data_IF_817582472216
#
_entry.id   IF_817582472216
#
_cell.length_a   1.000
_cell.length_b   1.000
_cell.length_c   1.000
_cell.angle_alpha   90.00
_cell.angle_beta   90.00
_cell.angle_gamma   90.00
#
_symmetry.space_group_name_H-M   'P 1'
#
loop_
_entity.id
_entity.type
_entity.pdbx_description
1 polymer ?
#
# COMPACT_ATOMS: atom_id res chain seq x y z
N UNK A 1 52.78 -22.96 -14.57
CA UNK A 1 54.01 -23.48 -15.36
C UNK A 1 52.62 -23.70 -16.83
N UNK A 2 53.11 -23.43 -17.74
CA UNK A 2 53.05 -23.82 -18.76
C UNK A 2 51.59 -23.12 -19.37
N UNK A 3 51.40 -21.34 -20.36
CA UNK A 3 52.28 -20.97 -21.44
C UNK A 3 51.08 -22.43 -22.79
N UNK A 4 50.53 -21.24 -23.51
CA UNK A 4 50.29 -21.36 -25.07
C UNK A 4 49.11 -20.62 -25.59
N UNK A 5 49.52 -19.83 -26.30
CA UNK A 5 49.79 -19.29 -27.32
C UNK A 5 48.79 -19.92 -28.29
N UNK A 6 48.20 -18.72 -29.05
CA UNK A 6 47.76 -17.96 -30.21
C UNK A 6 48.00 -19.18 -31.67
N UNK A 7 46.56 -18.79 -32.49
CA UNK A 7 47.31 -18.70 -33.66
C UNK A 7 45.99 -17.38 -34.44
N UNK A 8 46.59 -16.39 -35.53
CA UNK A 8 46.15 -15.93 -35.89
C UNK A 8 46.28 -16.49 -37.54
N UNK A 9 44.99 -16.18 -38.14
CA UNK A 9 44.96 -16.25 -39.48
C UNK A 9 44.65 -15.19 -40.36
N UNK A 10 45.41 -14.41 -41.27
CA UNK A 10 44.84 -13.53 -42.28
C UNK A 10 44.61 -14.10 -43.42
N UNK A 11 43.54 -13.71 -44.09
CA UNK A 11 43.60 -13.96 -45.67
C UNK A 11 43.03 -12.64 -46.39
N UNK A 12 44.35 -12.22 -47.27
CA UNK A 12 43.92 -11.27 -48.08
C UNK A 12 43.25 -11.85 -49.52
N UNK A 13 42.37 -11.24 -49.89
CA UNK A 13 42.64 -11.54 -51.71
C UNK A 13 41.94 -10.28 -51.91
N UNK A 14 42.64 -9.34 -53.26
CA UNK A 14 42.27 -8.67 -54.36
C UNK A 14 41.42 -9.08 -54.95
N UNK A 15 40.34 -7.90 -55.48
CA UNK A 15 39.69 -8.39 -56.65
C UNK A 15 39.22 -7.29 -57.38
N UNK A 16 39.32 -6.39 -58.12
CA UNK A 16 38.79 -5.28 -58.97
C UNK A 16 37.75 -4.68 -59.55
N UNK A 17 37.45 -3.73 -59.24
CA UNK A 17 36.37 -2.78 -60.06
C UNK A 17 35.62 -3.59 -61.20
N UNK A 18 34.11 -3.05 -60.69
CA UNK A 18 33.38 -2.19 -62.21
C UNK A 18 32.66 -1.58 -61.65
N UNK A 19 32.75 0.12 -61.79
CA UNK A 19 31.80 1.00 -61.51
C UNK A 19 30.41 0.95 -62.02
N UNK A 20 29.29 0.71 -61.48
CA UNK A 20 27.89 1.51 -61.42
C UNK A 20 27.76 2.37 -60.51
N UNK A 21 27.19 3.72 -61.14
CA UNK A 21 26.47 4.73 -61.14
C UNK A 21 25.49 4.41 -60.70
N UNK A 22 24.70 3.80 -59.19
CA UNK A 22 23.68 3.68 -58.57
C UNK A 22 23.70 4.70 -57.69
N UNK A 23 22.50 5.76 -57.78
CA UNK A 23 22.18 6.48 -56.61
C UNK A 23 22.05 5.92 -54.95
N UNK A 24 22.66 6.28 -54.05
CA UNK A 24 22.54 5.83 -53.20
C UNK A 24 21.32 6.38 -52.68
N UNK A 25 20.00 5.48 -52.71
CA UNK A 25 19.36 6.06 -51.84
C UNK A 25 19.50 6.25 -50.25
N UNK A 26 19.34 7.78 -49.90
CA UNK A 26 19.37 8.07 -48.62
C UNK A 26 18.50 7.02 -47.98
N UNK A 27 18.88 7.21 -47.01
CA UNK A 27 18.38 6.28 -45.37
C UNK A 27 17.10 7.24 -45.57
N UNK A 28 16.01 7.11 -45.28
CA UNK A 28 14.57 8.14 -44.86
C UNK A 28 14.83 8.79 -43.63
N UNK A 29 15.45 10.25 -44.04
CA UNK A 29 15.47 11.36 -43.01
C UNK A 29 13.93 10.71 -42.33
N UNK A 30 14.92 10.53 -40.83
CA UNK A 30 13.57 10.42 -39.88
C UNK A 30 13.23 11.80 -39.37
N UNK A 31 11.95 11.89 -39.91
CA UNK A 31 10.30 12.43 -39.50
C UNK A 31 10.54 12.51 -38.38
N UNK A 32 10.14 13.48 -37.78
CA UNK A 32 9.85 13.93 -36.28
C UNK A 32 8.90 12.55 -36.25
N UNK A 33 9.03 12.17 -34.69
CA UNK A 33 7.95 11.37 -34.54
C UNK A 33 6.67 11.82 -34.67
N UNK A 34 5.20 11.34 -35.12
CA UNK A 34 4.34 11.76 -35.52
C UNK A 34 4.10 12.22 -34.04
N UNK A 35 3.20 13.30 -33.67
CA UNK A 35 2.77 13.73 -32.27
C UNK A 35 1.03 13.79 -32.70
N UNK A 36 0.48 13.39 -31.40
CA UNK A 36 -1.04 13.06 -31.70
C UNK A 36 -1.39 14.46 -30.64
N UNK A 37 -2.67 14.62 -30.73
CA UNK A 37 -2.94 15.29 -29.38
C UNK A 37 -4.93 14.61 -29.50
N UNK A 38 -4.60 14.37 -27.58
CA UNK A 38 -5.91 13.75 -27.35
C UNK A 38 -6.55 14.83 -25.75
N UNK A 39 -7.54 15.26 -26.18
CA UNK A 39 -7.63 16.36 -25.20
C UNK A 39 -6.35 17.45 -24.47
N UNK A 40 -6.07 17.93 -25.68
CA UNK A 40 -5.18 19.14 -25.37
C UNK A 40 -3.42 18.66 -25.11
N UNK A 41 -3.72 17.55 -25.08
CA UNK A 41 -1.97 16.58 -24.68
C UNK A 41 -1.49 16.25 -25.43
N UNK A 42 -0.55 17.09 -25.95
CA UNK A 42 0.37 16.31 -26.73
C UNK A 42 1.47 15.15 -26.80
N UNK A 43 1.32 13.73 -27.60
CA UNK A 43 2.04 12.59 -27.42
C UNK A 43 2.72 11.83 -28.41
N UNK A 44 3.73 10.95 -28.55
CA UNK A 44 3.93 10.56 -29.53
C UNK A 44 3.40 9.19 -29.23
N UNK A 45 2.92 7.98 -30.40
CA UNK A 45 2.94 6.80 -30.34
C UNK A 45 4.09 5.93 -29.47
N UNK A 46 4.95 5.99 -29.43
CA UNK A 46 5.85 5.23 -28.81
C UNK A 46 6.23 5.49 -27.80
N UNK A 47 5.26 6.52 -26.96
CA UNK A 47 5.73 7.09 -25.59
C UNK A 47 4.96 6.08 -24.88
N UNK A 48 5.67 6.37 -23.71
CA UNK A 48 5.76 4.98 -22.39
C UNK A 48 4.38 5.44 -21.31
N UNK A 49 4.74 6.51 -21.54
CA UNK A 49 3.63 7.09 -20.35
C UNK A 49 2.64 8.49 -21.07
N UNK A 50 1.19 7.73 -20.66
CA UNK A 50 0.27 8.96 -21.41
C UNK A 50 -0.61 9.78 -20.04
N UNK A 51 -0.01 10.75 -19.59
CA UNK A 51 -0.81 11.76 -18.30
C UNK A 51 -1.90 12.44 -18.91
N UNK A 52 -3.30 12.32 -18.46
CA UNK A 52 -4.55 12.88 -19.32
C UNK A 52 -4.99 13.27 -17.36
N UNK A 53 -4.18 13.54 -16.34
CA UNK A 53 -4.62 13.75 -15.17
C UNK A 53 -5.22 15.86 -14.88
N UNK A 54 -6.61 15.69 -14.40
CA UNK A 54 -7.37 16.63 -14.35
C UNK A 54 -7.94 17.52 -15.73
N UNK A 55 -7.67 16.04 -16.50
CA UNK A 55 -8.83 16.60 -18.05
C UNK A 55 -10.34 16.14 -18.01
N UNK A 56 -10.63 16.82 -18.36
CA UNK A 56 -12.16 16.37 -18.29
C UNK A 56 -12.64 15.54 -19.08
N UNK A 57 -12.64 14.33 -18.98
CA UNK A 57 -12.89 13.25 -19.90
C UNK A 57 -14.18 12.75 -20.39
N UNK A 58 -14.80 12.38 -18.83
CA UNK A 58 -16.12 11.87 -18.45
C UNK A 58 -16.04 10.82 -19.44
N UNK A 59 -17.26 10.83 -19.59
CA UNK A 59 -17.96 9.46 -20.84
C UNK A 59 -17.08 9.80 -22.45
N UNK A 60 -16.18 10.42 -22.20
CA UNK A 60 -15.21 10.49 -23.45
C UNK A 60 -14.01 9.21 -23.38
N UNK A 61 -13.62 8.40 -22.20
CA UNK A 61 -12.97 7.53 -22.26
C UNK A 61 -12.80 6.81 -22.85
N UNK A 62 -13.80 5.99 -23.86
CA UNK A 62 -13.88 5.15 -24.62
C UNK A 62 -12.59 5.41 -26.07
N UNK A 63 -12.09 6.89 -26.27
CA UNK A 63 -11.80 7.22 -27.27
C UNK A 63 -9.80 7.35 -26.45
N UNK A 64 -10.20 7.40 -25.27
CA UNK A 64 -8.90 7.16 -24.55
C UNK A 64 -8.15 5.69 -24.63
N UNK A 65 -9.52 4.90 -24.72
CA UNK A 65 -9.19 3.30 -24.53
C UNK A 65 -8.65 2.92 -25.80
N UNK A 66 -9.05 3.93 -27.11
CA UNK A 66 -8.92 3.52 -28.40
C UNK A 66 -7.70 4.13 -28.67
N UNK A 67 -6.72 4.83 -28.39
CA UNK A 67 -5.69 5.56 -28.44
C UNK A 67 -4.76 5.06 -28.01
N UNK A 68 -4.88 4.80 -26.29
CA UNK A 68 -3.70 4.19 -25.48
C UNK A 68 -3.36 2.45 -26.55
N UNK A 69 -4.54 2.01 -26.95
CA UNK A 69 -4.21 0.35 -27.55
C UNK A 69 -3.44 1.14 -29.12
N UNK A 70 -3.18 1.99 -29.35
CA UNK A 70 -2.34 2.17 -30.58
C UNK A 70 -0.94 2.16 -30.28
N UNK A 71 -0.81 2.59 -28.66
CA UNK A 71 0.55 2.95 -28.43
C UNK A 71 1.55 1.51 -27.78
N UNK A 72 2.13 1.03 -28.90
CA UNK A 72 3.10 -0.51 -27.89
C UNK A 72 3.67 -0.53 -26.76
N UNK A 73 4.24 0.76 -27.01
CA UNK A 73 5.51 0.85 -25.48
C UNK A 73 4.58 1.30 -24.39
N UNK A 74 3.15 1.73 -24.24
CA UNK A 74 2.89 2.32 -23.57
C UNK A 74 2.66 1.48 -21.84
N UNK A 75 3.52 2.03 -20.87
CA UNK A 75 4.03 1.53 -19.22
C UNK A 75 2.54 2.03 -18.53
N UNK A 76 2.33 3.34 -18.74
CA UNK A 76 1.17 4.22 -17.58
C UNK A 76 0.74 4.65 -18.64
N UNK A 77 -0.79 5.06 -18.04
CA UNK A 77 -1.70 5.51 -18.50
C UNK A 77 -2.29 6.42 -16.99
N UNK A 78 -2.53 7.74 -16.88
CA UNK A 78 -2.52 8.46 -15.58
C UNK A 78 -3.95 9.18 -15.87
N UNK A 79 -5.04 9.15 -15.29
CA UNK A 79 -6.18 9.31 -15.77
C UNK A 79 -6.73 10.07 -14.27
N UNK A 80 -5.94 10.80 -13.32
CA UNK A 80 -6.66 11.36 -12.29
C UNK A 80 -6.98 12.17 -12.01
N UNK A 81 -8.32 12.23 -11.61
CA UNK A 81 -8.98 13.39 -11.26
C UNK A 81 -9.79 13.53 -12.61
N UNK A 82 -10.10 12.83 -13.76
CA UNK A 82 -10.57 13.07 -14.84
C UNK A 82 -12.00 12.35 -15.11
N UNK A 83 -12.78 12.85 -14.15
CA UNK A 83 -14.77 12.59 -13.88
C UNK A 83 -14.45 11.15 -14.62
N UNK A 84 -14.04 10.29 -14.95
CA UNK A 84 -14.30 8.71 -14.99
C UNK A 84 -14.95 7.91 -14.08
N UNK A 85 -16.06 7.11 -14.23
CA UNK A 85 -16.30 6.66 -13.19
C UNK A 85 -15.16 5.34 -12.72
N UNK A 86 -15.12 5.04 -11.57
CA UNK A 86 -14.31 3.98 -11.30
C UNK A 86 -14.32 2.50 -11.98
N UNK A 87 -15.58 2.23 -12.21
CA UNK A 87 -16.27 0.91 -12.95
C UNK A 87 -15.38 1.43 -14.13
N UNK A 88 -15.62 2.45 -15.18
CA UNK A 88 -15.05 2.48 -16.43
C UNK A 88 -13.42 2.54 -16.32
N UNK A 89 -13.50 2.99 -15.56
CA UNK A 89 -12.03 2.83 -15.39
C UNK A 89 -11.18 1.59 -15.32
N UNK A 90 -11.85 0.42 -14.19
CA UNK A 90 -11.87 -0.78 -14.58
C UNK A 90 -12.18 -1.32 -15.70
N UNK A 91 -12.96 -1.10 -16.95
CA UNK A 91 -13.03 -1.73 -18.23
C UNK A 91 -11.39 -1.39 -19.19
N UNK A 92 -10.84 0.22 -18.57
CA UNK A 92 -9.87 0.69 -19.20
C UNK A 92 -8.41 -0.54 -19.03
N UNK A 93 -8.45 -0.33 -17.49
CA UNK A 93 -7.67 -1.22 -16.78
C UNK A 93 -7.50 -2.97 -17.40
N UNK A 94 -8.66 -3.68 -17.72
CA UNK A 94 -8.70 -4.88 -18.09
C UNK A 94 -8.30 -5.26 -19.55
N UNK A 95 -8.63 -3.92 -20.26
CA UNK A 95 -8.48 -3.59 -21.53
C UNK A 95 -6.97 -3.24 -21.77
N UNK A 96 -6.27 -3.52 -20.83
CA UNK A 96 -4.93 -2.99 -21.23
C UNK A 96 -4.14 -3.56 -19.96
N UNK A 97 -3.82 -5.10 -19.87
CA UNK A 97 -3.12 -5.57 -19.17
C UNK A 97 -1.50 -5.34 -18.72
N UNK A 98 -1.02 -4.76 -19.94
CA UNK A 98 0.39 -4.39 -19.87
C UNK A 98 0.56 -3.05 -19.35
N UNK A 99 -0.45 -2.10 -19.13
CA UNK A 99 -0.33 -1.04 -19.00
C UNK A 99 -0.61 -0.35 -17.51
N UNK A 100 0.09 -0.04 -16.48
CA UNK A 100 -0.41 0.30 -15.50
C UNK A 100 -1.48 1.68 -15.81
N UNK A 101 -2.54 1.19 -15.49
CA UNK A 101 -3.77 2.32 -15.24
C UNK A 101 -4.36 3.05 -13.91
N UNK A 102 -3.85 4.46 -13.66
CA UNK A 102 -4.20 5.02 -12.54
C UNK A 102 -4.99 6.16 -12.26
N UNK A 103 -5.87 5.70 -11.58
CA UNK A 103 -6.57 7.15 -11.06
C UNK A 103 -6.99 7.38 -9.89
N UNK A 104 -7.88 8.47 -9.19
CA UNK A 104 -7.87 8.84 -8.18
C UNK A 104 -9.10 8.19 -7.74
N UNK A 105 -9.51 7.61 -6.17
CA UNK A 105 -10.66 6.97 -5.63
C UNK A 105 -10.78 8.39 -4.57
N UNK A 106 -11.82 8.69 -3.88
CA UNK A 106 -12.55 9.58 -2.90
C UNK A 106 -13.03 8.31 -2.21
N UNK A 107 -13.13 8.45 -1.29
CA UNK A 107 -13.70 7.60 -0.13
C UNK A 107 -13.41 8.06 1.35
N UNK A 108 -14.57 7.89 2.39
CA UNK A 108 -15.39 8.81 3.57
C UNK A 108 -15.79 9.78 2.91
N UNK A 109 -15.23 10.93 4.20
CA UNK A 109 -15.83 12.21 3.33
C UNK A 109 -14.89 13.20 3.02
N UNK A 110 -13.59 12.80 3.11
CA UNK A 110 -12.06 13.51 2.87
C UNK A 110 -10.97 12.71 2.43
N UNK A 111 -11.14 11.75 2.39
CA UNK A 111 -9.90 10.86 1.94
C UNK A 111 -9.93 10.46 0.63
N UNK A 112 -8.94 10.92 0.18
CA UNK A 112 -8.40 10.29 -1.29
C UNK A 112 -7.19 9.77 -1.86
N UNK A 113 -6.83 9.04 -2.60
CA UNK A 113 -5.82 8.27 -3.00
C UNK A 113 -5.74 7.96 -4.68
N UNK A 114 -5.08 7.84 -5.04
CA UNK A 114 -4.41 6.99 -6.24
C UNK A 114 -4.33 5.51 -6.57
N UNK A 115 -5.05 5.25 -7.50
CA UNK A 115 -5.01 3.16 -7.16
C UNK A 115 -3.24 2.83 -7.06
N UNK A 116 -2.65 3.45 -7.75
CA UNK A 116 -0.82 3.20 -7.68
C UNK A 116 -0.41 3.31 -6.08
N UNK A 117 -1.65 4.27 -5.05
CA UNK A 117 -0.60 3.85 -3.86
C UNK A 117 -0.68 2.53 -3.19
N UNK A 118 0.42 3.23 -2.04
CA UNK A 118 1.31 1.62 -1.34
C UNK A 118 1.07 2.01 0.12
N UNK A 119 0.07 3.02 0.44
CA UNK A 119 0.08 3.54 1.82
C UNK A 119 -0.98 4.15 1.31
N UNK A 120 -2.06 3.89 2.56
CA UNK A 120 -3.07 4.78 2.42
C UNK A 120 -3.34 4.52 4.40
N UNK A 121 -3.74 6.03 4.70
CA UNK A 121 -3.72 6.43 6.66
C UNK A 121 -5.31 7.30 6.29
N UNK A 122 -6.25 6.46 6.62
CA UNK A 122 -7.34 7.00 6.61
C UNK A 122 -7.92 6.76 8.22
N UNK A 123 -7.29 6.59 9.51
CA UNK A 123 -8.00 6.70 10.66
C UNK A 123 -8.72 7.63 11.11
N UNK A 124 -9.66 7.89 11.59
CA UNK A 124 -11.05 8.59 12.25
C UNK A 124 -10.57 8.95 14.01
N UNK A 125 -11.09 9.59 14.74
CA UNK A 125 -11.94 10.54 14.75
C UNK A 125 -11.19 12.18 14.00
N UNK A 126 -10.23 12.14 14.29
CA UNK A 126 -9.13 13.48 14.64
C UNK A 126 -9.77 14.23 13.25
N UNK A 127 -9.72 13.79 12.17
CA UNK A 127 -10.15 14.40 10.81
C UNK A 127 -11.29 14.50 10.60
N UNK A 128 -12.46 13.74 11.36
CA UNK A 128 -14.14 13.80 10.72
C UNK A 128 -14.22 13.29 9.56
N UNK A 129 -13.49 12.14 9.20
CA UNK A 129 -13.69 11.55 7.58
C UNK A 129 -13.89 10.03 8.28
N UNK A 130 -15.41 9.75 8.17
CA UNK A 130 -15.40 8.18 8.53
C UNK A 130 -15.57 7.63 7.14
N UNK A 131 -14.65 6.70 7.41
CA UNK A 131 -14.40 5.02 6.71
C UNK A 131 -15.63 4.30 6.85
N UNK A 132 -16.27 3.66 5.53
CA UNK A 132 -17.63 2.93 6.24
C UNK A 132 -16.75 1.58 5.51
N UNK A 133 -18.03 0.36 5.75
CA UNK A 133 -17.95 -0.73 4.67
C UNK A 133 -18.44 -0.53 3.23
N UNK A 134 -19.58 0.81 2.82
CA UNK A 134 -19.63 0.90 1.71
C UNK A 134 -18.36 2.04 0.74
N UNK A 135 -17.56 2.16 1.73
CA UNK A 135 -16.20 2.59 0.89
C UNK A 135 -15.29 1.49 0.97
N UNK A 136 -15.15 1.11 1.56
CA UNK A 136 -14.35 -0.46 1.20
C UNK A 136 -14.69 -0.79 0.36
N UNK A 137 -15.78 -1.20 -0.45
CA UNK A 137 -15.84 -1.64 -1.67
C UNK A 137 -14.88 -1.19 -3.15
N UNK A 138 -14.30 0.26 -2.53
CA UNK A 138 -13.66 0.98 -4.00
C UNK A 138 -12.35 0.50 -3.76
N UNK A 139 -12.13 -0.60 -2.22
CA UNK A 139 -10.31 -0.86 -2.04
C UNK A 139 -9.99 -2.03 -2.34
N UNK A 140 -10.77 -2.65 -3.90
CA UNK A 140 -10.80 -3.41 -4.61
C UNK A 140 -9.89 -2.87 -6.19
N UNK A 141 -9.54 -1.87 -6.01
CA UNK A 141 -8.43 -0.96 -6.68
C UNK A 141 -7.49 -0.42 -6.07
N UNK A 142 -7.14 -0.78 -4.80
CA UNK A 142 -5.98 -0.44 -4.43
C UNK A 142 -5.20 -1.44 -4.40
N UNK A 143 -4.97 -2.32 -5.52
CA UNK A 143 -4.70 -3.73 -5.75
C UNK A 143 -2.66 -3.28 -4.87
N UNK A 144 -2.45 -2.13 -4.57
CA UNK A 144 -0.24 -2.37 -4.29
C UNK A 144 -0.53 -1.96 -3.10
N UNK A 145 -1.49 -1.87 -2.36
CA UNK A 145 -1.33 -1.38 -0.71
C UNK A 145 -0.51 -2.40 -0.17
N UNK A 146 0.48 -1.95 0.28
CA UNK A 146 1.31 -2.74 1.51
C UNK A 146 1.17 -2.30 3.33
N UNK A 147 0.66 -0.69 2.92
CA UNK A 147 -0.02 -0.14 4.63
C UNK A 147 -1.28 0.62 4.41
N UNK A 148 -2.16 -0.10 5.19
CA UNK A 148 -3.51 0.64 5.37
C UNK A 148 -3.90 0.76 6.88
N UNK A 149 -3.91 1.88 7.25
CA UNK A 149 -4.82 2.20 8.50
C UNK A 149 -6.04 2.97 8.39
N UNK A 150 -7.15 2.51 8.87
CA UNK A 150 -8.52 2.77 8.90
C UNK A 150 -8.96 2.27 10.30
N UNK A 151 -8.18 2.61 11.24
CA UNK A 151 -8.71 2.42 12.61
C UNK A 151 -9.47 3.47 12.66
N UNK A 152 -10.49 3.73 14.31
CA UNK A 152 -11.28 4.40 14.51
C UNK A 152 -12.39 4.90 13.66
N UNK A 153 -13.03 4.41 12.85
CA UNK A 153 -14.02 4.33 11.85
C UNK A 153 -15.00 3.50 12.43
N UNK A 154 -15.12 3.18 13.33
CA UNK A 154 -16.23 2.24 14.76
C UNK A 154 -17.38 1.99 14.05
N UNK A 155 -17.38 1.76 12.19
CA UNK A 155 -18.63 1.34 11.42
C UNK A 155 -18.12 0.11 10.21
N UNK A 156 -16.37 0.01 10.53
CA UNK A 156 -16.11 -1.24 9.67
C UNK A 156 -16.02 -2.46 10.59
N UNK A 157 -16.89 -3.61 9.63
CA UNK A 157 -17.23 -5.02 10.13
C UNK A 157 -16.68 -5.58 9.00
N UNK A 158 -16.57 -6.09 7.56
CA UNK A 158 -16.44 -6.47 6.82
C UNK A 158 -14.82 -6.18 6.08
N UNK A 159 -14.13 -7.23 6.16
CA UNK A 159 -12.53 -7.44 5.85
C UNK A 159 -12.97 -8.06 4.40
N UNK A 160 -13.56 -8.37 3.69
CA UNK A 160 -13.51 -9.05 2.29
C UNK A 160 -12.90 -8.19 0.96
N UNK A 161 -12.49 -6.85 1.33
CA UNK A 161 -11.25 -6.09 0.86
C UNK A 161 -10.04 -6.19 0.82
N UNK A 162 -9.40 -6.88 1.78
CA UNK A 162 -8.34 -7.33 2.31
C UNK A 162 -7.98 -8.62 0.73
N UNK A 163 -9.00 -9.20 0.35
CA UNK A 163 -8.42 -10.20 -0.71
C UNK A 163 -7.62 -9.69 -1.68
N UNK A 164 -8.19 -8.41 -2.47
CA UNK A 164 -7.48 -7.14 -3.05
C UNK A 164 -6.36 -6.74 -2.94
N UNK A 165 -5.21 -7.18 -1.80
CA UNK A 165 -4.01 -6.39 -1.77
C UNK A 165 -3.34 -7.92 -0.94
N UNK A 166 -2.60 -8.35 -2.31
CA UNK A 166 -1.55 -9.36 -2.42
C UNK A 166 -0.21 -8.92 -0.89
N UNK A 167 -0.23 -7.59 -1.09
CA UNK A 167 1.35 -7.12 -0.89
C UNK A 167 1.27 -6.35 0.58
N UNK A 168 -0.20 -6.71 1.33
CA UNK A 168 -0.38 -6.16 2.54
C UNK A 168 0.58 -6.30 3.40
N UNK A 169 1.41 -5.83 4.01
CA UNK A 169 1.97 -5.77 5.37
C UNK A 169 1.66 -5.04 6.29
N UNK A 170 1.05 -4.12 6.90
CA UNK A 170 0.51 -3.44 7.74
C UNK A 170 -0.73 -3.43 7.88
N UNK A 171 -1.65 -3.81 8.35
CA UNK A 171 -3.22 -3.74 8.76
C UNK A 171 -3.26 -2.82 10.21
N UNK A 172 -3.76 -1.60 10.20
CA UNK A 172 -4.30 -1.23 11.40
C UNK A 172 -5.82 -0.86 11.22
N UNK A 173 -6.51 -1.55 12.25
CA UNK A 173 -7.86 -1.32 12.50
C UNK A 173 -8.62 -1.38 13.13
N UNK A 174 -8.01 -0.79 14.75
CA UNK A 174 -8.67 -0.69 15.58
C UNK A 174 -9.74 0.17 15.98
N UNK A 175 -10.08 -0.24 16.87
CA UNK A 175 -11.91 0.47 17.19
C UNK A 175 -12.70 0.35 16.02
N UNK A 176 -12.61 -0.69 15.36
CA UNK A 176 -13.75 -1.28 14.74
C UNK A 176 -14.00 -2.75 15.27
N UNK A 177 -15.78 -2.32 14.85
CA UNK A 177 -16.18 -4.34 15.51
C UNK A 177 -16.29 -5.06 14.58
N UNK A 178 -15.16 -5.63 14.22
CA UNK A 178 -15.00 -6.54 13.49
C UNK A 178 -15.10 -7.94 14.43
N UNK A 179 -15.76 -8.77 13.91
CA UNK A 179 -15.71 -9.94 14.26
C UNK A 179 -15.27 -11.02 13.49
N UNK A 180 -15.53 -11.08 12.10
CA UNK A 180 -14.76 -12.26 11.37
C UNK A 180 -13.46 -11.75 10.42
N UNK A 181 -12.28 -12.69 10.96
CA UNK A 181 -11.03 -12.44 10.44
C UNK A 181 -10.55 -13.47 9.02
N UNK A 182 -11.66 -14.07 8.86
CA UNK A 182 -11.49 -15.32 7.90
C UNK A 182 -10.66 -14.58 6.66
N UNK A 183 -10.93 -13.50 5.75
CA UNK A 183 -10.38 -12.47 5.08
C UNK A 183 -9.24 -12.60 4.70
N UNK A 184 -8.45 -12.38 6.34
CA UNK A 184 -7.03 -12.00 6.69
C UNK A 184 -6.47 -13.73 6.11
N UNK A 185 -6.72 -14.32 6.22
CA UNK A 185 -5.68 -15.56 5.95
C UNK A 185 -5.53 -15.70 4.79
N UNK A 186 -5.64 -15.21 3.82
CA UNK A 186 -4.89 -14.71 3.02
C UNK A 186 -3.98 -14.22 2.66
N UNK A 187 -3.14 -13.16 3.85
CA UNK A 187 -2.85 -11.96 3.82
C UNK A 187 -1.29 -12.28 3.88
N UNK A 188 -0.61 -13.64 3.14
CA UNK A 188 0.99 -13.93 3.59
C UNK A 188 2.00 -12.81 3.84
N UNK A 189 1.84 -11.91 3.53
CA UNK A 189 2.90 -10.81 4.04
C UNK A 189 2.61 -9.91 5.03
N UNK A 190 1.64 -9.87 6.02
CA UNK A 190 0.92 -9.58 6.76
C UNK A 190 2.01 -9.39 8.06
N UNK A 191 3.23 -8.49 8.30
CA UNK A 191 3.75 -8.11 9.29
C UNK A 191 3.24 -7.37 10.90
N UNK A 192 2.82 -6.63 10.63
CA UNK A 192 1.55 -6.11 11.49
C UNK A 192 0.41 -5.95 11.75
N UNK A 193 -0.59 -6.37 12.57
CA UNK A 193 -1.60 -5.95 12.41
C UNK A 193 -2.45 -5.55 13.98
N UNK A 194 -3.16 -4.91 13.94
CA UNK A 194 -3.56 -4.02 15.11
C UNK A 194 -5.42 -3.85 14.83
N UNK A 195 -5.90 -5.43 15.74
CA UNK A 195 -7.43 -5.27 16.22
C UNK A 195 -7.77 -4.95 17.18
N UNK A 196 -7.39 -3.77 17.73
CA UNK A 196 -7.45 -3.51 19.11
C UNK A 196 -9.12 -3.08 19.24
N UNK A 197 -9.96 -3.40 20.61
CA UNK A 197 -11.54 -3.15 20.62
C UNK A 197 -12.15 -3.70 19.12
N UNK A 198 -11.22 -4.80 18.45
CA UNK A 198 -12.85 -5.15 18.09
C UNK A 198 -13.56 -6.39 18.94
N UNK A 199 -14.25 -6.88 18.17
CA UNK A 199 -15.19 -8.01 18.54
C UNK A 199 -14.83 -9.83 18.09
N UNK A 200 -13.41 -9.83 17.93
CA UNK A 200 -13.16 -10.81 17.48
C UNK A 200 -13.08 -12.28 18.63
N UNK A 201 -13.74 -13.21 18.55
CA UNK A 201 -13.64 -14.72 19.39
C UNK A 201 -12.68 -15.41 19.03
N UNK A 202 -12.63 -15.25 17.59
CA UNK A 202 -11.71 -16.59 16.91
C UNK A 202 -10.50 -15.92 15.90
N UNK A 203 -9.39 -16.37 16.28
CA UNK A 203 -7.98 -16.25 15.92
C UNK A 203 -7.45 -16.88 14.95
N UNK A 204 -7.94 -18.26 14.71
CA UNK A 204 -7.52 -19.56 13.80
C UNK A 204 -7.51 -19.17 12.07
N UNK A 205 -8.03 -17.71 11.71
CA UNK A 205 -7.98 -17.41 10.54
C UNK A 205 -6.16 -17.10 10.02
N UNK A 206 -5.31 -16.32 11.54
CA UNK A 206 -4.02 -15.78 11.87
C UNK A 206 -2.91 -16.55 11.69
N UNK A 207 -3.83 -18.28 12.49
CA UNK A 207 -2.51 -18.93 12.40
C UNK A 207 -1.82 -19.56 11.29
N UNK A 208 -1.77 -19.07 9.68
CA UNK A 208 -1.39 -19.51 8.64
C UNK A 208 -0.28 -18.17 8.58
N UNK A 209 -0.32 -16.87 8.87
CA UNK A 209 0.24 -15.67 8.96
C UNK A 209 1.77 -15.88 9.31
N UNK A 210 2.75 -16.98 8.72
CA UNK A 210 3.81 -16.52 9.27
C UNK A 210 5.28 -15.71 9.20
N UNK A 211 4.59 -14.59 8.83
CA UNK A 211 5.62 -13.55 8.83
C UNK A 211 4.89 -12.12 9.60
N UNK A 212 3.87 -12.62 10.55
CA UNK A 212 3.30 -11.77 11.59
C UNK A 212 3.57 -11.71 12.70
N UNK A 213 4.51 -10.40 13.13
CA UNK A 213 5.78 -10.53 13.80
C UNK A 213 5.01 -9.26 15.08
N UNK A 214 4.04 -8.64 14.89
CA UNK A 214 3.00 -7.48 15.81
C UNK A 214 1.67 -7.85 15.98
N UNK A 215 1.25 -8.00 16.83
CA UNK A 215 -0.04 -8.73 17.11
C UNK A 215 -0.85 -7.83 18.32
N UNK A 216 -2.10 -7.08 18.16
CA UNK A 216 -2.49 -6.48 18.81
C UNK A 216 -3.86 -6.93 19.07
N UNK A 217 -4.32 -7.12 20.22
CA UNK A 217 -5.97 -7.61 20.47
C UNK A 217 -6.15 -7.32 21.63
N UNK A 218 -5.43 -6.19 22.02
CA UNK A 218 -5.87 -5.31 23.26
C UNK A 218 -7.27 -5.11 23.20
N UNK A 219 -8.20 -5.31 24.31
CA UNK A 219 -9.52 -5.02 24.43
C UNK A 219 -10.31 -5.55 23.51
N UNK A 220 -10.00 -6.88 23.16
CA UNK A 220 -11.15 -7.82 22.35
C UNK A 220 -12.27 -8.51 23.65
N UNK A 221 -13.19 -7.74 24.05
CA UNK A 221 -13.57 -8.57 25.27
C UNK A 221 -14.65 -10.31 25.05
N UNK A 222 -14.25 -10.69 23.68
CA UNK A 222 -14.74 -11.87 22.99
C UNK A 222 -14.12 -12.59 23.33
N UNK A 223 -12.40 -12.23 23.04
CA UNK A 223 -11.73 -13.08 22.64
C UNK A 223 -11.30 -13.98 23.76
N UNK A 224 -11.01 -15.54 24.45
CA UNK A 224 -10.72 -16.31 25.12
C UNK A 224 -9.78 -17.37 24.62
N UNK A 225 -9.47 -17.42 23.44
CA UNK A 225 -8.60 -18.33 22.78
C UNK A 225 -7.53 -18.08 22.10
N UNK A 226 -6.38 -18.38 22.28
CA UNK A 226 -5.10 -17.63 21.53
C UNK A 226 -4.62 -18.70 21.09
N UNK A 227 -5.19 -20.11 21.30
CA UNK A 227 -4.29 -21.61 21.40
C UNK A 227 -4.11 -22.10 19.61
N UNK A 228 -4.93 -21.11 18.36
CA UNK A 228 -4.66 -20.79 17.43
C UNK A 228 -3.37 -20.36 16.38
N UNK A 229 -2.52 -19.43 17.39
CA UNK A 229 -1.77 -18.63 17.14
C UNK A 229 -0.51 -19.33 17.99
N UNK A 230 -0.65 -20.20 18.39
CA UNK A 230 0.93 -20.85 19.38
C UNK A 230 2.01 -20.98 18.55
N UNK A 231 1.68 -21.59 17.55
CA UNK A 231 2.78 -21.59 16.02
C UNK A 231 3.22 -20.05 15.50
N UNK A 232 2.64 -19.26 15.80
CA UNK A 232 2.97 -17.71 15.73
C UNK A 232 4.38 -17.64 16.01
N UNK A 233 5.43 -16.68 15.58
CA UNK A 233 6.41 -16.77 16.40
C UNK A 233 6.85 -15.18 16.28
N UNK A 234 5.71 -14.64 17.14
CA UNK A 234 5.69 -13.16 17.13
C UNK A 234 6.79 -12.34 18.43
N UNK A 235 7.22 -10.89 17.52
CA UNK A 235 7.94 -10.13 18.03
C UNK A 235 7.43 -9.39 19.48
N UNK A 236 6.43 -9.38 18.87
CA UNK A 236 5.58 -8.08 20.13
C UNK A 236 4.27 -9.18 20.14
N UNK A 237 3.89 -9.51 21.46
CA UNK A 237 1.74 -9.93 21.54
C UNK A 237 1.10 -8.71 22.05
N UNK A 238 0.27 -8.42 22.08
CA UNK A 238 -0.53 -7.03 23.15
C UNK A 238 -1.77 -7.65 22.98
N UNK A 239 -2.11 -7.93 24.51
CA UNK A 239 -3.50 -8.44 24.63
C UNK A 239 -4.72 -7.14 25.54
N UNK A 240 -3.65 -6.82 26.59
CA UNK A 240 -4.51 -5.81 27.14
C UNK A 240 -4.00 -7.03 28.85
N UNK A 241 -5.40 -6.03 30.10
CA UNK A 241 -5.53 -6.83 31.25
C UNK A 241 -6.69 -7.89 30.74
N UNK A 242 -7.24 -8.80 31.51
CA UNK A 242 -8.01 -10.08 31.66
C UNK A 242 -9.47 -9.50 31.92
N UNK A 243 -9.51 -7.93 32.31
CA UNK A 243 -10.70 -7.04 32.41
C UNK A 243 -10.87 -7.09 30.92
N UNK A 244 -10.20 -6.86 30.16
CA UNK A 244 -10.68 -6.15 28.78
C UNK A 244 -10.58 -7.08 27.79
N UNK A 245 -9.32 -7.88 27.88
CA UNK A 245 -9.32 -9.52 27.08
C UNK A 245 -9.16 -10.59 27.80
N UNK A 246 -10.74 -11.22 27.90
CA UNK A 246 -10.67 -12.32 29.15
C UNK A 246 -9.75 -14.22 28.74
N UNK A 247 -8.42 -13.74 27.93
CA UNK A 247 -7.92 -14.88 27.56
C UNK A 247 -6.88 -15.30 28.70
N UNK A 248 -7.70 -16.70 29.40
CA UNK A 248 -7.24 -17.62 30.31
C UNK A 248 -5.45 -17.21 30.47
N UNK A 249 -4.98 -16.65 31.94
CA UNK A 249 -3.28 -16.69 32.40
C UNK A 249 -2.42 -17.76 31.89
N UNK A 250 -3.11 -18.90 31.72
CA UNK A 250 -2.59 -20.57 31.41
C UNK A 250 -2.36 -20.21 30.16
N UNK A 251 -3.10 -19.75 29.48
CA UNK A 251 -2.81 -19.64 28.09
C UNK A 251 -1.60 -18.88 27.28
N UNK A 252 -1.77 -17.67 27.96
CA UNK A 252 -0.67 -16.61 28.08
C UNK A 252 0.68 -17.18 28.57
N UNK A 253 0.66 -17.55 29.48
CA UNK A 253 1.76 -18.45 29.79
C UNK A 253 2.64 -19.24 29.18
N UNK A 254 1.57 -20.40 28.56
CA UNK A 254 1.66 -21.26 27.43
C UNK A 254 2.45 -20.29 26.61
N UNK A 255 2.06 -19.80 25.97
CA UNK A 255 2.39 -18.81 24.76
C UNK A 255 4.04 -18.35 25.12
N UNK A 256 4.45 -17.62 25.95
CA UNK A 256 5.35 -17.11 26.93
C UNK A 256 6.52 -18.46 26.38
N UNK A 257 6.38 -19.49 27.20
CA UNK A 257 7.17 -20.65 27.36
C UNK A 257 7.15 -21.27 26.08
N UNK A 258 6.55 -21.06 24.92
CA UNK A 258 6.99 -21.19 23.48
C UNK A 258 7.75 -20.41 22.97
N UNK A 259 7.58 -19.00 23.05
CA UNK A 259 8.49 -17.96 22.73
C UNK A 259 8.77 -17.24 23.60
N UNK A 260 10.17 -17.59 24.09
CA UNK A 260 10.65 -16.69 25.46
C UNK A 260 11.03 -15.31 24.67
N UNK A 261 11.61 -15.03 23.63
CA UNK A 261 11.81 -13.71 22.95
C UNK A 261 10.67 -13.13 22.68
N UNK A 262 9.65 -13.18 22.87
CA UNK A 262 8.39 -12.59 22.77
C UNK A 262 8.25 -11.77 23.51
N UNK A 263 8.41 -10.15 23.44
CA UNK A 263 7.29 -9.02 24.00
C UNK A 263 6.10 -9.25 24.31
N UNK A 264 5.59 -9.99 25.38
CA UNK A 264 3.97 -10.79 25.87
C UNK A 264 3.65 -9.44 26.94
N UNK A 265 2.45 -8.14 26.29
CA UNK A 265 1.69 -7.40 27.18
C UNK A 265 0.80 -8.37 27.50
N UNK A 266 -0.42 -8.25 28.77
CA UNK A 266 -1.07 -8.77 29.06
C UNK A 266 -1.71 -8.03 30.62
N UNK A 267 -1.16 -7.12 30.83
CA UNK A 267 -1.09 -6.40 31.90
C UNK A 267 -1.23 -4.31 32.15
N UNK A 268 -0.94 -4.52 31.01
CA UNK A 268 -0.85 -2.84 30.86
C UNK A 268 -2.71 -2.32 30.18
N UNK A 269 -3.21 -1.75 30.92
CA UNK A 269 -4.59 -0.92 30.19
C UNK A 269 -4.33 -0.01 29.52
N UNK A 270 -3.37 0.53 29.31
CA UNK A 270 -2.68 1.72 28.41
C UNK A 270 -2.38 1.22 26.81
N UNK A 271 -3.03 0.24 26.72
CA UNK A 271 -3.03 0.13 24.93
C UNK A 271 -3.20 0.97 24.17
N UNK A 272 -2.85 2.37 25.04
CA UNK A 272 -3.38 3.05 23.97
C UNK A 272 -2.31 3.30 22.93
N UNK A 273 -2.89 3.45 21.24
CA UNK A 273 -1.90 3.29 20.33
C UNK A 273 -0.52 3.90 20.47
N UNK A 274 -0.48 4.70 21.34
CA UNK A 274 0.04 5.38 21.69
C UNK A 274 1.38 4.30 22.38
N UNK A 275 1.37 3.58 23.04
CA UNK A 275 2.33 2.89 24.05
C UNK A 275 2.09 1.70 23.46
N UNK A 276 1.55 1.00 22.26
CA UNK A 276 1.71 -0.06 21.71
C UNK A 276 2.69 0.44 20.40
N UNK A 277 2.34 1.52 19.81
CA UNK A 277 3.09 1.70 18.81
C UNK A 277 4.76 2.63 19.25
N UNK A 278 4.73 3.23 20.49
CA UNK A 278 6.20 3.91 20.57
C UNK A 278 6.82 3.12 21.66
N UNK A 279 6.62 2.15 23.06
CA UNK A 279 7.25 1.54 23.68
C UNK A 279 8.63 1.12 23.07
N UNK A 280 8.62 0.27 21.94
CA UNK A 280 10.19 -0.08 21.42
C UNK A 280 10.92 1.01 20.78
N UNK A 281 10.76 2.07 20.45
CA UNK A 281 11.25 3.21 19.91
C UNK A 281 11.70 4.04 20.52
N UNK A 282 11.27 4.42 21.60
CA UNK A 282 10.57 5.75 22.51
C UNK A 282 11.66 5.57 23.75
N UNK A 283 12.52 5.10 23.90
CA UNK A 283 13.35 5.04 25.41
C UNK A 283 14.56 6.22 25.11
N UNK A 284 14.71 6.67 26.06
CA UNK A 284 15.85 8.03 26.76
C UNK A 284 15.87 8.81 25.38
N UNK A 285 17.23 8.87 24.73
CA UNK A 285 17.64 9.84 23.63
C UNK A 285 16.64 9.87 22.75
N UNK A 286 15.97 8.85 22.33
CA UNK A 286 14.76 8.91 21.22
C UNK A 286 13.51 9.82 21.28
N UNK A 287 13.32 9.26 22.80
CA UNK A 287 12.19 10.18 23.19
C UNK A 287 12.29 11.86 23.18
N UNK A 288 13.69 12.20 23.80
CA UNK A 288 14.14 13.94 23.91
C UNK A 288 14.38 14.36 22.54
N UNK A 289 14.65 13.21 21.60
CA UNK A 289 15.17 13.95 20.39
C UNK A 289 13.23 14.08 19.61
N UNK A 290 12.48 13.27 19.96
CA UNK A 290 11.13 13.56 19.15
C UNK A 290 10.54 14.91 19.89
N UNK A 291 10.84 15.08 21.51
CA UNK A 291 10.25 15.97 21.92
C UNK A 291 10.74 17.51 21.34
N UNK A 292 12.05 17.07 20.75
CA UNK A 292 12.62 18.79 20.12
C UNK A 292 12.06 18.67 18.20
N UNK A 293 11.22 17.93 18.29
CA UNK A 293 10.27 18.34 16.83
C UNK A 293 9.42 19.24 16.79
N UNK A 294 9.46 20.08 15.20
CA UNK A 294 8.38 21.00 14.97
C UNK A 294 7.05 20.05 15.08
N UNK A 295 6.62 19.10 14.82
CA UNK A 295 5.25 18.72 14.85
C UNK A 295 5.00 17.83 16.26
N UNK A 296 6.05 18.40 17.21
CA UNK A 296 5.43 17.55 18.11
C UNK A 296 4.77 18.96 19.01
N UNK A 297 3.64 18.62 19.44
CA UNK A 297 2.78 19.82 20.51
C UNK A 297 2.13 18.48 21.43
N UNK A 298 2.21 19.10 22.37
CA UNK A 298 1.46 18.62 23.41
C UNK A 298 0.51 18.10 23.35
N UNK A 299 -0.62 18.94 22.54
CA UNK A 299 -1.91 18.21 21.72
C UNK A 299 -1.65 17.02 21.10
N UNK A 300 -0.91 17.07 20.16
CA UNK A 300 -0.37 16.75 19.41
C UNK A 300 0.62 15.22 19.68
N UNK A 301 0.59 15.10 20.77
CA UNK A 301 1.88 13.84 21.32
C UNK A 301 1.12 12.65 20.72
N UNK A 302 -0.40 12.46 20.79
CA UNK A 302 -0.79 10.94 20.02
C UNK A 302 0.12 10.37 18.56
N UNK A 303 0.84 11.62 17.78
CA UNK A 303 0.58 11.50 16.00
C UNK A 303 2.66 11.13 15.46
N UNK A 304 3.09 11.61 15.70
CA UNK A 304 3.86 11.44 15.49
C UNK A 304 4.96 10.30 16.25
N UNK A 305 4.72 10.26 17.80
CA UNK A 305 4.93 9.30 18.21
C UNK A 305 4.26 8.03 17.77
N UNK A 306 3.24 7.52 17.60
CA UNK A 306 2.09 6.84 17.08
C UNK A 306 2.59 5.70 15.91
N UNK A 307 3.16 6.34 14.86
CA UNK A 307 4.29 5.37 13.93
C UNK A 307 5.65 5.23 13.88
N UNK A 308 6.18 5.50 15.34
CA UNK A 308 7.40 5.77 15.14
C UNK A 308 8.17 3.71 15.48
N UNK A 309 7.49 3.31 16.01
CA UNK A 309 7.59 1.52 15.64
C UNK A 309 7.55 1.62 14.13
N UNK A 310 7.06 1.37 13.12
CA UNK A 310 6.24 1.31 11.49
C UNK A 310 7.55 2.29 10.78
N UNK A 311 7.97 3.18 10.98
CA UNK A 311 9.02 4.09 10.37
C UNK A 311 10.66 3.39 10.80
N UNK A 312 10.42 2.87 12.30
CA UNK A 312 11.97 2.74 12.80
C UNK A 312 12.18 1.04 12.15
N UNK A 313 11.17 0.42 12.38
CA UNK A 313 11.67 -0.95 12.35
C UNK A 313 11.01 -1.63 10.95
N UNK A 314 9.67 -1.05 10.57
CA UNK A 314 9.70 -1.54 9.07
C UNK A 314 9.73 -0.55 7.54
N UNK A 315 10.11 0.57 8.34
CA UNK A 315 10.88 1.39 6.91
C UNK A 315 9.97 2.14 6.58
N UNK A 316 8.67 2.39 7.13
CA UNK A 316 7.43 3.34 6.80
C UNK A 316 7.75 5.01 7.24
N UNK A 317 8.59 5.30 6.59
CA UNK A 317 8.99 6.82 6.20
C UNK A 317 7.78 7.64 5.82
N UNK A 318 7.54 9.29 6.64
CA UNK A 318 6.68 10.05 6.09
C UNK A 318 5.36 9.76 6.13
N UNK A 319 4.68 8.86 6.99
CA UNK A 319 3.01 9.08 7.36
C UNK A 319 2.43 9.90 7.54
N UNK A 320 1.13 10.25 6.08
CA UNK A 320 0.45 10.93 6.59
C UNK A 320 -0.69 10.95 6.37
N UNK A 321 -2.03 11.70 6.37
CA UNK A 321 -3.09 11.00 6.53
C UNK A 321 -3.45 11.67 4.68
N UNK A 322 -4.24 10.00 4.35
CA UNK A 322 -4.43 10.41 3.08
C UNK A 322 -5.86 11.00 2.67
N UNK A 323 -5.88 12.40 2.80
CA UNK A 323 -6.76 13.53 2.99
C UNK A 323 -6.16 14.14 1.53
N UNK A 324 -7.53 14.84 1.10
CA UNK A 324 -7.12 15.82 0.10
C UNK A 324 -6.36 16.69 0.52
N UNK A 325 -6.13 16.90 1.55
CA UNK A 325 -5.39 18.51 2.13
C UNK A 325 -4.04 18.18 2.53
N UNK A 326 -3.40 16.91 2.87
CA UNK A 326 -2.34 15.98 2.67
C UNK A 326 -2.08 15.34 1.42
N UNK A 327 -2.33 15.40 0.36
CA UNK A 327 -2.21 15.16 -0.85
C UNK A 327 -1.44 16.07 -1.82
N UNK A 328 -0.03 15.64 -1.88
CA UNK A 328 0.12 17.20 -3.04
C UNK A 328 0.34 17.02 -4.31
N UNK A 329 -0.57 16.06 -4.65
CA UNK A 329 -1.06 15.77 -6.15
C UNK A 329 -2.55 16.36 -6.07
N UNK A 330 -3.36 16.26 -5.10
CA UNK A 330 -4.72 16.64 -4.99
C UNK A 330 -5.02 18.34 -5.87
N UNK A 331 -5.61 18.42 -7.17
CA UNK A 331 -6.04 19.72 -6.86
C UNK A 331 -7.44 19.44 -6.97
N UNK A 332 -8.11 20.60 -6.81
CA UNK A 332 -9.30 21.29 -6.90
C UNK A 332 -9.73 21.44 -8.67
N UNK A 333 -10.57 20.17 -8.98
CA UNK A 333 -11.06 20.81 -10.63
C UNK A 333 -12.63 21.21 -10.58
N UNK A 334 -12.54 22.08 -10.55
CA UNK A 334 -14.19 22.79 -10.49
C UNK A 334 -14.88 22.01 -11.61
N UNK A 335 -15.58 21.14 -11.45
CA UNK A 335 -16.59 20.41 -12.13
C UNK A 335 -18.28 21.16 -12.01
#
# INVERSE_FOLDING_TARGET
>A
MKKREKILLLFLALGLFLFGCGAAKQPPSGGEPERLNLYGVDFGLEDEELDLSYIRIGDGWRDVLKTARRMPNLKRLVMDSCGVQNEDMAVIRDALPETEVIWRINFGLQYTARTDATRILASSPSIGGNVTNRDLKKFKYFTKLRFLDIGHNEDITDLSFVRYMPDLEVLIIAMNPLGDLTPLADCKKLEYLELFYSRTDDLSPLAGLKNLKHLNVGHCPYLKDISPIYDLELERFYLGTFASCPVPPEQVEHYRELHPDCEVDNESWESSEGAWRRAACLEGEKLEWYKKQPYYSEERQYYAPRYALLRDQLGYDGLQYSTKWNDPTWQYVGW
#
